data_IF_208102922201
#
_entry.id   IF_208102922201
#
_cell.length_a   1.000
_cell.length_b   1.000
_cell.length_c   1.000
_cell.angle_alpha   90.00
_cell.angle_beta   90.00
_cell.angle_gamma   90.00
#
_symmetry.space_group_name_H-M   'P 1'
#
loop_
_entity.id
_entity.type
_entity.pdbx_description
1 polymer ?
#
# COMPACT_ATOMS: atom_id res chain seq x y z
N UNK A 1 1.69 -2.06 -9.42
CA UNK A 1 1.19 -2.69 -7.58
C UNK A 1 0.10 -3.73 -8.16
N UNK A 2 0.88 -4.53 -7.04
CA UNK A 2 0.11 -5.81 -6.98
C UNK A 2 -1.49 -5.43 -6.12
N UNK A 3 -2.24 -6.29 -7.64
CA UNK A 3 -3.78 -6.13 -7.30
C UNK A 3 -4.25 -7.73 -6.55
N UNK A 4 -5.43 -7.37 -5.63
CA UNK A 4 -5.98 -8.32 -5.17
C UNK A 4 -7.34 -9.08 -5.80
N UNK A 5 -7.94 -10.24 -5.53
CA UNK A 5 -8.69 -11.38 -6.32
C UNK A 5 -10.09 -10.43 -5.24
N UNK A 6 -11.34 -10.88 -5.92
CA UNK A 6 -12.29 -10.52 -4.96
C UNK A 6 -13.13 -11.94 -4.27
N UNK A 7 -12.89 -12.49 -3.46
CA UNK A 7 -13.63 -13.38 -2.84
C UNK A 7 -15.27 -13.15 -2.57
N UNK A 8 -16.43 -13.82 -2.57
CA UNK A 8 -17.39 -13.92 -2.19
C UNK A 8 -17.59 -13.98 -0.92
N UNK A 9 -17.12 -15.27 -0.15
CA UNK A 9 -16.96 -15.23 1.30
C UNK A 9 -15.61 -15.67 2.05
N UNK A 10 -15.58 -15.26 3.23
CA UNK A 10 -14.42 -15.17 3.68
C UNK A 10 -13.96 -16.62 4.09
N UNK A 11 -14.63 -17.65 4.22
CA UNK A 11 -14.52 -19.12 4.20
C UNK A 11 -13.52 -19.51 3.12
N UNK A 12 -13.46 -18.88 1.47
CA UNK A 12 -13.18 -19.87 0.42
C UNK A 12 -11.62 -19.12 0.79
N UNK A 13 -11.36 -18.25 1.17
CA UNK A 13 -9.74 -17.85 1.65
C UNK A 13 -9.43 -19.08 2.31
N UNK A 14 -9.69 -19.67 2.89
CA UNK A 14 -9.44 -20.63 3.79
C UNK A 14 -9.40 -22.15 3.19
N UNK A 15 -10.16 -22.43 2.49
CA UNK A 15 -10.22 -23.65 1.74
C UNK A 15 -8.86 -23.90 0.49
N UNK A 16 -9.14 -22.82 -0.40
CA UNK A 16 -7.81 -22.18 -1.22
C UNK A 16 -6.67 -22.16 -0.32
N UNK A 17 -6.43 -21.65 0.46
CA UNK A 17 -4.95 -21.25 0.74
C UNK A 17 -4.23 -22.15 1.82
N UNK A 18 -3.87 -23.67 1.49
CA UNK A 18 -3.51 -24.29 2.33
C UNK A 18 -1.94 -24.06 3.11
N UNK A 19 -1.72 -23.04 3.27
CA UNK A 19 -0.47 -22.15 3.81
C UNK A 19 -0.45 -21.01 5.01
N UNK A 20 -0.01 -20.74 5.73
CA UNK A 20 -0.04 -19.63 6.87
C UNK A 20 -0.39 -18.30 5.92
N UNK A 21 -1.73 -17.47 6.92
CA UNK A 21 -2.12 -16.54 6.34
C UNK A 21 -2.21 -15.21 6.92
N UNK A 22 -1.78 -14.04 6.17
CA UNK A 22 -1.87 -13.00 7.36
C UNK A 22 -2.90 -11.85 6.67
N UNK A 23 -3.50 -11.53 7.82
CA UNK A 23 -5.00 -10.88 8.02
C UNK A 23 -4.59 -9.38 8.20
N UNK A 24 -4.96 -8.64 6.92
CA UNK A 24 -4.86 -6.88 7.65
C UNK A 24 -6.06 -6.51 7.31
N UNK A 25 -6.00 -5.23 7.99
CA UNK A 25 -7.57 -4.44 7.54
C UNK A 25 -7.50 -3.50 6.74
N UNK A 26 -8.44 -3.68 5.74
CA UNK A 26 -8.67 -2.69 4.68
C UNK A 26 -8.64 -1.16 4.85
N UNK A 27 -8.19 -0.77 4.55
CA UNK A 27 -8.02 1.01 4.93
C UNK A 27 -8.56 1.26 3.82
N UNK A 28 -9.86 2.51 4.27
CA UNK A 28 -10.10 2.88 2.57
C UNK A 28 -9.67 4.89 2.55
N UNK A 29 -9.03 4.79 1.45
CA UNK A 29 -8.36 5.57 1.53
C UNK A 29 -7.52 5.63 0.20
N UNK A 30 -6.39 6.77 0.42
CA UNK A 30 -5.28 6.10 -1.08
C UNK A 30 -4.07 4.90 -1.21
N UNK A 31 -4.06 4.50 -2.46
CA UNK A 31 -2.43 3.41 -2.30
C UNK A 31 -1.90 4.57 -2.96
N UNK A 32 -0.97 4.43 -1.89
CA UNK A 32 0.50 4.83 -2.16
C UNK A 32 1.46 4.00 -2.55
N UNK A 33 2.94 4.52 -3.07
CA UNK A 33 3.85 3.48 -3.42
C UNK A 33 4.84 4.79 -2.92
N UNK A 34 5.58 4.56 -1.88
CA UNK A 34 6.82 5.14 -1.32
C UNK A 34 8.55 4.81 -1.71
N UNK A 35 9.16 5.34 -2.39
CA UNK A 35 10.44 4.92 -2.81
C UNK A 35 11.21 6.33 -1.87
N UNK A 36 12.08 5.86 -1.10
CA UNK A 36 13.16 6.17 0.22
C UNK A 36 14.69 6.29 -0.18
N UNK A 37 15.84 6.91 -1.08
CA UNK A 37 17.00 7.14 -1.19
C UNK A 37 18.08 8.10 -0.43
N UNK A 38 17.94 7.96 0.49
CA UNK A 38 18.51 8.76 1.70
C UNK A 38 18.22 9.69 1.80
N UNK A 39 17.77 10.96 1.88
CA UNK A 39 17.16 12.27 1.75
C UNK A 39 16.14 12.49 0.96
N UNK A 40 16.30 11.70 -0.30
CA UNK A 40 14.85 11.67 -1.80
C UNK A 40 13.91 10.56 -0.61
N UNK A 41 12.71 11.21 -1.35
CA UNK A 41 11.45 10.52 -1.08
C UNK A 41 10.72 10.81 -2.42
N UNK A 42 10.15 9.80 -2.72
CA UNK A 42 9.08 10.25 -3.69
C UNK A 42 7.66 9.25 -3.57
N UNK A 43 6.45 9.58 -3.95
CA UNK A 43 5.43 9.03 -3.51
C UNK A 43 4.88 8.55 -4.76
N UNK A 44 4.32 7.96 -5.04
CA UNK A 44 3.23 8.03 -6.25
C UNK A 44 2.00 7.16 -5.67
N UNK A 45 0.84 7.22 -6.70
CA UNK A 45 -0.52 7.20 -6.56
C UNK A 45 -0.54 5.95 -7.09
N UNK A 46 -2.17 5.19 -7.19
CA UNK A 46 -2.42 4.08 -7.92
C UNK A 46 -2.08 3.87 -9.49
N UNK A 47 -2.25 5.03 -9.80
CA UNK A 47 -1.71 5.04 -11.01
C UNK A 47 -0.45 5.60 -11.81
N UNK A 48 0.16 5.51 -10.88
CA UNK A 48 1.83 6.36 -10.92
C UNK A 48 2.08 7.65 -11.21
N UNK A 49 1.06 8.08 -10.86
CA UNK A 49 1.07 9.66 -11.07
C UNK A 49 1.73 10.07 -9.39
N UNK A 50 3.03 10.73 -9.67
CA UNK A 50 4.07 11.41 -8.74
C UNK A 50 2.90 12.70 -7.68
N UNK A 51 2.78 12.03 -6.69
CA UNK A 51 1.82 13.43 -5.73
C UNK A 51 3.12 13.43 -4.84
N UNK A 52 4.58 13.47 -4.98
CA UNK A 52 5.23 14.13 -3.75
C UNK A 52 4.86 15.01 -2.87
N UNK A 53 4.67 16.13 -3.90
CA UNK A 53 4.61 18.03 -3.57
C UNK A 53 2.97 17.88 -2.90
N UNK A 54 2.15 17.26 -3.40
CA UNK A 54 0.95 17.01 -2.73
C UNK A 54 0.63 16.44 -1.23
N UNK A 55 1.45 16.10 -0.87
CA UNK A 55 1.30 15.38 0.33
C UNK A 55 2.93 15.87 1.37
N UNK A 56 2.86 16.79 1.79
CA UNK A 56 4.62 17.55 2.36
C UNK A 56 4.51 16.69 3.76
N UNK A 57 3.19 16.58 4.46
CA UNK A 57 3.60 15.98 5.57
C UNK A 57 3.90 14.90 5.68
N UNK A 58 3.47 14.13 4.90
CA UNK A 58 4.07 12.54 5.17
C UNK A 58 5.75 12.36 4.37
N UNK A 59 6.05 12.94 3.48
CA UNK A 59 7.01 13.08 3.08
C UNK A 59 8.38 13.31 4.03
N UNK A 60 7.77 14.64 4.88
CA UNK A 60 8.68 14.91 6.12
C UNK A 60 8.56 13.61 7.16
N UNK A 61 7.41 12.83 7.33
CA UNK A 61 7.18 11.88 8.13
C UNK A 61 8.71 10.56 7.54
N UNK A 62 8.30 10.52 6.26
CA UNK A 62 9.25 9.44 5.98
C UNK A 62 10.84 9.30 6.17
N UNK A 63 10.97 10.98 6.20
CA UNK A 63 12.62 11.14 6.53
C UNK A 63 13.16 10.83 7.68
N UNK A 64 12.33 11.50 8.37
CA UNK A 64 12.79 11.21 9.83
C UNK A 64 12.63 9.89 10.48
N UNK A 65 12.17 8.61 9.25
CA UNK A 65 12.27 7.39 9.88
C UNK A 65 13.78 6.72 9.76
#
# INVERSE_FOLDING_TARGET
>A
MMLAEKVENFEEIFSENKKKIAIEYKYDGIRVQIHKKGDSVKIFSRNLNDITEKIPSIVLKIKDN
#
